data_IF_806289521595
#
_entry.id   IF_806289521595
#
_cell.length_a   1.000
_cell.length_b   1.000
_cell.length_c   1.000
_cell.angle_alpha   90.00
_cell.angle_beta   90.00
_cell.angle_gamma   90.00
#
_symmetry.space_group_name_H-M   'P 1'
#
loop_
_entity.id
_entity.type
_entity.pdbx_description
1 polymer ?
#
# COMPACT_ATOMS: atom_id res chain seq x y z
N UNK A 1 14.50 -11.99 11.52
CA UNK A 1 15.46 -10.73 11.41
C UNK A 1 16.66 -11.00 12.15
N UNK A 2 18.08 -10.89 11.85
CA UNK A 2 19.28 -11.53 12.86
C UNK A 2 19.47 -10.20 13.65
N UNK A 3 18.72 -9.08 14.34
CA UNK A 3 18.91 -8.06 15.14
C UNK A 3 17.78 -8.14 16.22
N UNK A 4 18.07 -7.16 17.42
CA UNK A 4 17.13 -6.94 18.20
C UNK A 4 16.38 -5.87 17.74
N UNK A 5 16.12 -5.00 17.22
CA UNK A 5 15.37 -3.59 16.64
C UNK A 5 14.29 -4.37 15.42
N UNK A 6 13.23 -4.40 15.76
CA UNK A 6 11.96 -5.11 14.96
C UNK A 6 11.21 -3.97 14.53
N UNK A 7 10.55 -4.17 13.34
CA UNK A 7 9.39 -2.94 12.48
C UNK A 7 8.24 -3.80 13.66
N UNK A 8 7.54 -2.55 13.68
CA UNK A 8 6.59 -2.80 14.58
C UNK A 8 5.89 -1.88 14.15
N UNK A 9 4.35 -2.33 14.68
CA UNK A 9 2.81 -1.44 14.25
C UNK A 9 2.23 -0.69 15.96
N UNK A 10 2.25 -0.07 15.62
CA UNK A 10 0.92 0.55 16.48
C UNK A 10 -0.25 0.72 15.85
N UNK A 11 -1.27 0.51 16.74
CA UNK A 11 -3.07 0.43 16.51
C UNK A 11 -3.65 1.01 17.67
N UNK A 12 -3.91 2.41 17.33
CA UNK A 12 -4.17 3.47 18.45
C UNK A 12 -5.95 3.05 18.64
N UNK A 13 -6.62 2.56 17.85
CA UNK A 13 -8.03 2.49 17.69
C UNK A 13 -7.96 0.76 18.38
N UNK A 14 -7.52 0.19 18.45
CA UNK A 14 -7.44 -1.83 19.04
C UNK A 14 -8.23 -1.69 20.20
N UNK A 15 -8.37 -0.50 21.12
CA UNK A 15 -9.00 -1.33 22.75
C UNK A 15 -10.01 0.02 22.43
N UNK A 16 -9.30 0.75 22.66
CA UNK A 16 -10.30 2.36 22.53
C UNK A 16 -11.07 2.72 21.50
N UNK A 17 -11.96 2.32 20.84
CA UNK A 17 -12.89 3.57 19.83
C UNK A 17 -12.49 4.67 19.68
N UNK A 18 -12.30 5.33 18.72
CA UNK A 18 -12.37 7.00 18.43
C UNK A 18 -10.80 7.42 18.74
N UNK A 19 -9.97 6.57 19.20
CA UNK A 19 -8.64 6.72 19.83
C UNK A 19 -7.97 6.90 18.09
N UNK A 20 -7.10 8.23 18.19
CA UNK A 20 -6.47 8.52 16.79
C UNK A 20 -5.05 9.25 17.34
N UNK A 21 -4.11 9.13 16.59
CA UNK A 21 -2.88 10.23 16.29
C UNK A 21 -3.27 11.79 14.95
N UNK A 22 -3.52 12.55 15.15
CA UNK A 22 -3.77 13.33 14.20
C UNK A 22 -4.37 12.56 13.07
N UNK A 23 -5.36 12.14 13.44
CA UNK A 23 -6.56 11.30 12.46
C UNK A 23 -6.38 10.06 11.60
N UNK A 24 -5.20 9.31 12.18
CA UNK A 24 -4.67 8.22 11.77
C UNK A 24 -4.39 7.34 12.69
N UNK A 25 -5.32 5.91 12.81
CA UNK A 25 -5.54 4.99 13.80
C UNK A 25 -4.30 3.77 13.81
N UNK A 26 -3.56 4.37 12.76
CA UNK A 26 -1.81 3.09 12.72
C UNK A 26 -0.65 4.15 12.31
N UNK A 27 0.24 3.47 13.06
CA UNK A 27 1.16 3.66 12.22
C UNK A 27 2.43 3.09 11.95
N UNK A 28 3.33 2.65 10.93
CA UNK A 28 4.14 1.73 10.67
C UNK A 28 5.50 2.09 11.32
N UNK A 29 6.38 1.47 12.32
CA UNK A 29 7.20 2.04 12.64
C UNK A 29 8.55 1.05 12.08
N UNK A 30 9.06 1.27 10.83
CA UNK A 30 10.29 0.49 9.68
C UNK A 30 11.42 0.46 10.81
N UNK A 31 12.11 -0.59 10.75
CA UNK A 31 13.70 -0.26 11.43
C UNK A 31 14.83 -0.17 10.29
N UNK A 32 14.62 0.17 9.30
CA UNK A 32 15.21 0.20 8.48
C UNK A 32 16.43 -0.92 7.80
N UNK A 33 15.34 -2.14 7.74
CA UNK A 33 15.95 -3.30 6.99
C UNK A 33 16.58 -3.28 6.30
N UNK A 34 18.24 -3.58 6.27
CA UNK A 34 18.88 -3.35 4.40
C UNK A 34 19.34 -2.19 4.20
N UNK A 35 18.66 -1.11 4.72
CA UNK A 35 19.17 0.20 4.62
C UNK A 35 19.77 1.43 5.66
N UNK A 36 20.97 1.37 5.20
CA UNK A 36 22.06 1.51 6.57
C UNK A 36 22.07 3.26 6.35
N UNK A 37 21.11 3.85 5.52
CA UNK A 37 21.05 5.24 5.30
C UNK A 37 19.87 5.77 5.99
N UNK A 38 19.12 4.71 6.22
CA UNK A 38 17.98 5.19 6.79
C UNK A 38 17.15 6.34 6.20
N UNK A 39 17.27 6.57 4.69
CA UNK A 39 16.72 7.31 4.11
C UNK A 39 15.86 6.97 3.03
N UNK A 40 16.28 5.48 2.38
CA UNK A 40 15.35 5.51 1.24
C UNK A 40 13.43 5.25 0.80
N UNK A 41 13.47 4.91 2.32
CA UNK A 41 11.53 5.45 2.27
C UNK A 41 11.33 6.59 1.97
N UNK A 42 11.86 7.42 2.95
CA UNK A 42 11.32 8.81 3.58
C UNK A 42 12.01 9.32 2.13
N UNK A 43 13.14 9.30 1.31
CA UNK A 43 13.64 9.76 0.39
C UNK A 43 12.03 9.56 -1.21
N UNK A 44 12.13 8.17 -1.24
CA UNK A 44 10.90 8.23 -2.26
C UNK A 44 9.46 8.42 -2.23
N UNK A 45 8.94 8.45 -0.56
CA UNK A 45 7.75 9.38 -0.78
C UNK A 45 7.63 11.02 -0.57
N UNK A 46 8.95 11.09 -0.48
CA UNK A 46 9.32 12.83 -0.55
C UNK A 46 9.11 13.04 -2.16
N UNK A 47 9.88 12.14 -2.91
CA UNK A 47 9.83 12.62 -4.11
C UNK A 47 8.45 12.46 -4.71
N UNK A 48 7.94 11.15 -4.43
CA UNK A 48 6.57 11.22 -4.74
C UNK A 48 5.79 12.11 -4.42
N UNK A 49 5.65 12.51 -3.11
CA UNK A 49 4.51 13.96 -3.51
C UNK A 49 4.83 14.75 -3.83
N UNK A 50 6.48 15.34 -3.83
CA UNK A 50 6.79 16.61 -4.82
C UNK A 50 6.50 16.35 -6.22
N UNK A 51 6.20 15.06 -7.19
CA UNK A 51 5.52 14.77 -8.33
C UNK A 51 4.17 14.64 -7.97
N UNK A 52 3.50 15.11 -6.90
CA UNK A 52 2.00 15.12 -6.80
C UNK A 52 1.47 13.45 -6.87
N UNK A 53 2.10 12.66 -6.51
CA UNK A 53 1.76 10.68 -6.63
C UNK A 53 1.65 10.61 -5.23
N UNK A 54 0.05 9.90 -4.94
CA UNK A 54 0.04 9.44 -3.79
C UNK A 54 0.86 8.63 -3.24
N UNK A 55 1.20 9.18 -2.19
CA UNK A 55 2.35 8.16 -1.37
C UNK A 55 2.40 8.33 0.27
N UNK A 56 2.83 7.04 0.77
CA UNK A 56 2.35 7.54 2.60
C UNK A 56 2.94 8.83 3.15
N UNK A 57 3.11 9.16 4.16
CA UNK A 57 3.49 10.30 4.47
C UNK A 57 4.57 9.42 5.38
N UNK A 58 5.63 9.93 5.19
CA UNK A 58 7.04 9.35 6.33
C UNK A 58 7.69 10.23 7.08
N UNK A 59 8.40 9.76 8.29
CA UNK A 59 8.89 11.01 9.14
C UNK A 59 10.09 10.25 10.00
N UNK A 60 11.03 10.62 10.35
CA UNK A 60 12.10 10.17 11.16
C UNK A 60 11.66 10.52 12.64
N UNK A 61 11.89 8.86 13.61
CA UNK A 61 11.83 9.11 15.51
C UNK A 61 12.62 8.34 15.41
N UNK A 62 13.12 9.10 17.03
CA UNK A 62 13.86 8.44 18.08
C UNK A 62 12.97 7.63 19.03
N UNK A 63 12.81 6.06 18.81
CA UNK A 63 12.19 5.33 19.47
C UNK A 63 12.65 5.24 21.44
N UNK A 64 11.62 5.36 22.55
CA UNK A 64 12.26 5.13 23.48
C UNK A 64 11.02 3.82 24.26
N UNK A 65 11.76 3.17 25.24
CA UNK A 65 10.33 2.33 25.39
C UNK A 65 10.93 1.94 26.97
N UNK A 66 10.20 2.57 27.77
CA UNK A 66 10.48 2.80 29.64
C UNK A 66 11.34 3.15 29.68
N UNK A 67 11.55 4.60 29.24
CA UNK A 67 12.86 5.71 29.20
C UNK A 67 13.96 5.03 28.90
N UNK A 68 14.06 3.79 28.09
CA UNK A 68 15.15 3.23 27.15
C UNK A 68 14.99 3.73 25.95
N UNK A 69 16.44 4.31 25.29
CA UNK A 69 16.89 4.52 23.83
C UNK A 69 16.22 2.88 23.03
N UNK A 70 15.26 2.73 22.13
CA UNK A 70 15.23 1.58 21.99
C UNK A 70 15.95 1.72 20.45
N UNK A 71 15.71 2.64 19.43
CA UNK A 71 16.40 2.95 18.17
C UNK A 71 16.01 4.05 17.28
N UNK A 72 16.34 4.43 16.02
CA UNK A 72 16.25 5.06 15.13
C UNK A 72 14.88 4.52 14.17
N UNK A 73 13.45 5.25 14.16
CA UNK A 73 12.81 4.28 13.30
C UNK A 73 12.24 5.45 11.38
N UNK A 74 12.21 4.42 10.57
CA UNK A 74 10.77 5.44 9.87
C UNK A 74 9.81 5.29 10.04
N UNK A 75 8.91 6.03 10.44
CA UNK A 75 7.64 6.28 11.05
C UNK A 75 6.64 6.41 9.80
N UNK A 76 5.81 5.59 8.98
CA UNK A 76 5.46 5.22 7.69
C UNK A 76 3.62 5.29 8.45
N UNK A 77 3.16 6.21 7.33
CA UNK A 77 1.57 5.80 7.57
C UNK A 77 1.25 4.64 7.11
N UNK A 78 0.30 4.34 7.74
CA UNK A 78 -0.19 3.06 6.85
C UNK A 78 -1.54 3.19 5.44
N UNK A 79 -0.96 2.55 4.80
CA UNK A 79 -2.04 2.23 3.66
C UNK A 79 -3.41 2.05 3.83
N UNK A 80 -4.23 2.21 3.96
CA UNK A 80 -5.76 1.82 4.79
C UNK A 80 -6.74 2.77 4.36
N UNK A 81 -7.85 2.77 4.75
CA UNK A 81 -9.05 4.19 4.92
C UNK A 81 -8.74 4.94 5.23
N UNK A 82 -7.77 5.25 5.86
CA UNK A 82 -7.95 6.65 6.33
C UNK A 82 -6.58 7.42 5.43
N UNK A 83 -5.78 6.61 4.49
CA UNK A 83 -4.89 6.88 3.35
C UNK A 83 -5.64 7.30 2.40
N UNK A 84 -6.76 6.22 2.21
CA UNK A 84 -7.79 6.38 0.83
C UNK A 84 -8.33 8.04 1.01
N UNK A 85 -8.90 8.15 2.48
CA UNK A 85 -9.47 9.29 1.95
C UNK A 85 -8.66 10.63 2.16
N UNK A 86 -7.51 10.50 2.51
CA UNK A 86 -6.29 11.95 2.71
C UNK A 86 -5.98 11.75 1.38
N UNK A 87 -5.80 10.82 1.01
CA UNK A 87 -5.00 11.20 -0.65
C UNK A 87 -5.59 11.23 -2.01
N UNK A 88 -6.89 10.17 -2.13
CA UNK A 88 -8.18 10.47 -3.06
C UNK A 88 -9.52 10.70 -2.92
N UNK A 89 -9.53 11.50 -1.60
CA UNK A 89 -10.91 11.87 -0.88
C UNK A 89 -12.04 10.60 -0.90
N UNK A 90 -11.55 9.33 -1.08
CA UNK A 90 -13.10 8.50 -0.93
C UNK A 90 -12.01 7.39 -0.65
N UNK A 91 -12.83 6.65 0.04
CA UNK A 91 -12.24 5.03 1.32
C UNK A 91 -13.25 4.02 1.00
N UNK A 92 -14.78 4.57 0.24
CA UNK A 92 -15.64 3.46 -0.65
C UNK A 92 -14.94 2.32 -1.48
N UNK A 93 -13.97 2.98 -2.10
CA UNK A 93 -13.13 1.95 -3.19
C UNK A 93 -12.23 0.64 -3.08
N UNK A 94 -12.35 -0.28 -3.62
CA UNK A 94 -11.62 -1.61 -3.01
C UNK A 94 -10.36 -1.18 -3.13
N UNK A 95 -9.49 -1.46 -1.88
CA UNK A 95 -7.92 -1.62 -1.99
C UNK A 95 -7.30 -2.96 -1.88
N UNK A 96 -6.46 -2.85 -3.00
CA UNK A 96 -5.75 -4.28 -3.44
C UNK A 96 -4.34 -4.04 -2.65
N UNK A 97 -3.93 -4.82 -2.28
CA UNK A 97 -2.53 -5.12 -2.01
C UNK A 97 -2.11 -6.36 -2.53
N UNK A 98 -0.48 -6.12 -2.98
CA UNK A 98 0.21 -6.67 -4.18
C UNK A 98 0.97 -7.65 -3.19
N UNK A 99 0.82 -9.10 -3.37
CA UNK A 99 1.42 -9.88 -2.53
C UNK A 99 0.60 -10.52 -1.38
N UNK A 100 0.93 -12.09 -1.70
CA UNK A 100 0.31 -13.37 -1.14
C UNK A 100 0.94 -12.84 0.55
N UNK A 101 -0.41 -13.42 1.08
CA UNK A 101 -0.21 -13.42 2.87
C UNK A 101 1.24 -14.20 2.96
N UNK A 102 2.16 -13.78 4.11
CA UNK A 102 3.28 -14.15 4.60
C UNK A 102 2.84 -15.84 4.36
N UNK A 103 3.17 -17.18 3.74
CA UNK A 103 3.41 -18.01 4.03
C UNK A 103 2.73 -19.19 3.35
N UNK A 104 1.47 -18.22 1.85
CA UNK A 104 0.73 -18.80 1.34
C UNK A 104 1.85 -18.52 -0.23
N UNK A 105 2.09 -19.65 -0.61
CA UNK A 105 2.42 -19.53 -2.14
C UNK A 105 3.26 -18.80 -2.48
N UNK A 106 4.25 -19.23 -3.74
CA UNK A 106 5.51 -18.44 -4.44
C UNK A 106 4.50 -17.52 -5.37
N UNK A 107 3.20 -17.04 -5.47
CA UNK A 107 2.54 -16.90 -6.84
C UNK A 107 3.09 -15.10 -6.97
N UNK A 108 3.38 -14.82 -7.70
CA UNK A 108 3.62 -13.29 -8.14
C UNK A 108 2.10 -13.00 -8.14
N UNK A 109 2.46 -11.42 -7.65
CA UNK A 109 1.37 -10.04 -7.89
C UNK A 109 1.64 -9.73 -9.22
N UNK A 110 1.41 -10.14 -10.37
CA UNK A 110 2.08 -9.69 -11.62
C UNK A 110 1.22 -9.15 -12.90
N UNK A 111 -0.17 -8.76 -11.97
CA UNK A 111 -1.25 -7.89 -13.15
C UNK A 111 -1.82 -9.24 -14.21
N UNK A 112 -1.73 -10.13 -14.04
CA UNK A 112 -1.81 -11.32 -15.49
C UNK A 112 -3.28 -11.52 -15.04
N UNK A 113 -4.40 -12.10 -16.41
CA UNK A 113 -5.66 -12.21 -15.98
C UNK A 113 -5.61 -14.01 -15.77
N UNK A 114 -6.30 -14.06 -14.66
CA UNK A 114 -6.04 -15.65 -14.41
C UNK A 114 -7.38 -16.30 -14.42
N UNK A 115 -8.83 -15.76 -15.30
CA UNK A 115 -10.14 -15.70 -15.43
C UNK A 115 -10.60 -15.10 -14.31
N UNK A 116 -12.28 -15.54 -14.27
CA UNK A 116 -13.01 -14.79 -13.14
C UNK A 116 -12.87 -15.26 -11.72
N UNK A 117 -12.47 -16.78 -11.51
CA UNK A 117 -12.53 -17.21 -10.23
C UNK A 117 -11.65 -16.42 -9.29
N UNK A 118 -11.44 -15.26 -8.32
CA UNK A 118 -11.67 -15.09 -7.12
C UNK A 118 -10.17 -15.96 -6.37
N UNK A 119 -10.62 -17.07 -6.44
CA UNK A 119 -9.56 -18.13 -5.76
C UNK A 119 -8.45 -17.96 -6.07
N UNK A 120 -7.81 -17.65 -7.68
CA UNK A 120 -6.93 -17.68 -8.35
C UNK A 120 -6.15 -16.40 -7.94
N UNK A 121 -6.87 -14.83 -7.83
CA UNK A 121 -6.55 -13.85 -7.25
C UNK A 121 -6.17 -13.79 -5.81
N UNK A 122 -6.69 -14.23 -4.75
CA UNK A 122 -6.22 -14.32 -3.65
C UNK A 122 -5.03 -15.05 -3.23
N UNK A 123 -4.47 -15.90 -4.13
CA UNK A 123 -2.65 -16.38 -3.85
C UNK A 123 -2.13 -15.42 -4.01
N UNK A 124 -2.28 -13.99 -4.83
CA UNK A 124 -1.31 -13.34 -5.08
C UNK A 124 -1.26 -12.00 -4.50
N UNK A 125 -3.03 -11.67 -4.32
CA UNK A 125 -3.75 -10.26 -3.60
C UNK A 125 -3.99 -10.42 -2.43
N UNK A 126 -4.27 -9.77 -1.54
CA UNK A 126 -5.11 -9.56 -0.43
C UNK A 126 -6.29 -8.52 -0.96
N UNK A 127 -6.90 -8.54 -0.27
CA UNK A 127 -8.48 -7.31 -0.57
C UNK A 127 -8.20 -6.43 0.81
N UNK A 128 -7.73 -5.42 1.09
CA UNK A 128 -7.07 -4.55 2.91
C UNK A 128 -8.61 -3.98 3.36
N UNK A 129 -9.80 -3.81 2.56
CA UNK A 129 -10.93 -3.30 3.01
C UNK A 129 -12.01 -3.66 2.29
N UNK A 130 -13.51 -3.03 2.40
CA UNK A 130 -14.48 -3.96 2.08
C UNK A 130 -15.06 -5.27 1.87
N UNK A 131 -13.79 -5.82 3.12
CA UNK A 131 -13.92 -7.48 3.16
C UNK A 131 -15.48 -7.93 3.23
N UNK A 132 -16.41 -7.51 3.49
CA UNK A 132 -18.07 -7.71 4.28
C UNK A 132 -18.34 -7.76 2.33
N UNK A 133 -18.18 -6.93 1.64
CA UNK A 133 -18.62 -6.96 -0.08
C UNK A 133 -17.92 -7.61 -0.90
N UNK A 134 -16.79 -7.77 -0.45
CA UNK A 134 -15.69 -9.18 -1.24
C UNK A 134 -15.74 -8.64 -2.40
N UNK A 135 -15.85 -7.80 -3.00
CA UNK A 135 -15.77 -7.52 -4.75
C UNK A 135 -14.38 -7.19 -4.80
N UNK A 136 -14.44 -8.17 -5.81
CA UNK A 136 -12.88 -8.21 -6.82
C UNK A 136 -13.27 -7.93 -8.31
N UNK A 137 -14.31 -7.88 -8.67
CA UNK A 137 -14.68 -7.10 -10.27
C UNK A 137 -13.85 -6.15 -10.38
N UNK A 138 -13.06 -5.16 -10.03
CA UNK A 138 -12.46 -4.63 -9.83
C UNK A 138 -11.16 -4.87 -10.80
N UNK A 139 -10.65 -5.52 -9.73
CA UNK A 139 -8.92 -6.27 -10.25
C UNK A 139 -8.95 -7.31 -11.30
N UNK A 140 -10.34 -8.22 -11.42
CA UNK A 140 -10.21 -8.92 -12.74
C UNK A 140 -10.44 -8.33 -13.78
N UNK A 141 -11.43 -7.02 -13.55
CA UNK A 141 -11.40 -6.22 -14.58
C UNK A 141 -10.49 -5.39 -15.53
N UNK A 142 -9.61 -4.88 -14.44
CA UNK A 142 -8.20 -4.56 -14.71
C UNK A 142 -7.27 -5.26 -15.18
N UNK A 143 -7.28 -6.69 -14.95
CA UNK A 143 -6.14 -7.52 -15.28
C UNK A 143 -7.00 -8.16 -16.86
N UNK A 144 -8.10 -8.50 -17.18
CA UNK A 144 -8.69 -8.46 -18.23
C UNK A 144 -8.55 -7.53 -19.17
N UNK A 145 -8.43 -6.66 -19.16
CA UNK A 145 -8.30 -5.23 -20.10
C UNK A 145 -6.87 -5.05 -20.11
N UNK A 146 -5.83 -5.35 -19.43
CA UNK A 146 -4.03 -5.58 -19.29
C UNK A 146 -4.15 -6.39 -20.61
N UNK A 147 -4.54 -7.58 -20.11
CA UNK A 147 -3.98 -8.54 -20.89
C UNK A 147 -4.60 -9.17 -22.13
N UNK A 148 -6.21 -8.68 -22.41
CA UNK A 148 -6.58 -9.09 -23.45
C UNK A 148 -7.65 -8.31 -24.17
N UNK A 149 -7.06 -6.86 -24.43
CA UNK A 149 -7.95 -5.74 -25.20
C UNK A 149 -7.09 -5.73 -26.38
N UNK A 150 -7.64 -5.53 -27.07
CA UNK A 150 -6.82 -5.13 -28.58
C UNK A 150 -6.13 -4.10 -28.66
N UNK A 151 -5.03 -3.40 -29.59
CA UNK A 151 -4.29 -2.45 -29.42
C UNK A 151 -5.25 -0.76 -29.22
N UNK A 152 -6.03 -1.42 -30.15
CA UNK A 152 -7.15 -0.20 -30.24
C UNK A 152 -8.25 0.29 -29.00
N UNK A 153 -8.53 -1.18 -28.48
CA UNK A 153 -9.31 -0.89 -27.12
C UNK A 153 -8.50 -0.41 -26.03
N UNK A 154 -7.35 -0.50 -25.93
CA UNK A 154 -6.49 -0.37 -24.93
C UNK A 154 -6.24 0.80 -24.95
N UNK A 155 -6.00 1.33 -26.13
CA UNK A 155 -5.65 2.72 -25.92
C UNK A 155 -6.98 3.55 -25.97
N UNK A 156 -8.00 3.52 -26.48
CA UNK A 156 -8.98 4.69 -26.15
C UNK A 156 -9.86 4.14 -24.72
N UNK A 157 -9.63 2.77 -23.88
CA UNK A 157 -10.02 2.98 -22.38
C UNK A 157 -9.07 2.64 -21.23
N UNK A 158 -8.12 3.06 -21.99
CA UNK A 158 -6.65 3.25 -20.74
C UNK A 158 -7.06 4.13 -19.26
N UNK A 159 -7.94 5.24 -20.31
CA UNK A 159 -7.91 6.21 -18.77
C UNK A 159 -9.01 5.82 -18.22
N UNK A 160 -10.07 5.32 -18.39
CA UNK A 160 -10.93 4.53 -17.51
C UNK A 160 -10.19 3.41 -16.62
N UNK A 161 -9.31 2.89 -16.42
CA UNK A 161 -8.67 2.12 -15.81
C UNK A 161 -7.44 2.62 -14.60
N UNK A 162 -7.11 3.93 -15.70
CA UNK A 162 -5.61 4.16 -14.72
C UNK A 162 -5.87 5.91 -15.04
N UNK A 163 -5.08 6.14 -13.92
CA UNK A 163 -4.94 7.70 -13.77
C UNK A 163 -3.54 7.85 -14.38
N UNK A 164 -3.91 8.04 -16.10
CA UNK A 164 -2.79 8.35 -16.49
C UNK A 164 -1.81 9.21 -16.62
N UNK A 165 -1.89 10.42 -16.23
CA UNK A 165 -1.16 11.33 -15.63
C UNK A 165 -0.16 10.98 -14.71
N UNK A 166 -0.84 10.80 -13.67
CA UNK A 166 -0.10 10.12 -12.41
C UNK A 166 0.89 8.74 -12.38
N UNK A 167 0.09 7.63 -12.99
CA UNK A 167 0.94 6.65 -13.46
C UNK A 167 2.33 7.36 -14.65
N UNK A 168 2.29 8.21 -15.60
CA UNK A 168 3.45 8.63 -16.24
C UNK A 168 4.51 9.34 -15.64
N UNK A 169 4.17 10.20 -14.12
CA UNK A 169 4.97 10.67 -13.61
C UNK A 169 5.65 9.98 -12.78
N UNK A 170 5.17 8.87 -12.11
CA UNK A 170 5.72 7.12 -11.56
C UNK A 170 7.07 7.06 -12.25
N UNK A 171 6.86 6.88 -13.84
CA UNK A 171 7.77 6.48 -14.92
C UNK A 171 9.55 6.94 -15.42
N UNK A 172 9.00 8.45 -14.75
CA UNK A 172 9.71 9.77 -14.99
C UNK A 172 10.75 10.01 -14.04
N UNK A 173 9.82 9.69 -12.39
CA UNK A 173 11.02 10.37 -12.06
C UNK A 173 11.74 8.74 -11.24
#
# INVERSE_FOLDING_TARGET
HPGDKKSFKIDFNRYVDSLDYDKLEKLNFNNCFKDPTFMREKIMYDLSHDAAVPAPRCIFANVYMNGTYWGFYDVVEQIDDDFLNTHFDNSSENLFKAGAAFGAGTSAADLMYYGTDVADYEERYSLENNETENDWSDLISVTNFINNSSDADFADSLQYYFNVPVLMKERIS
#
